data_IF_310823569783
#
_entry.id   IF_310823569783
#
_cell.length_a   1.000
_cell.length_b   1.000
_cell.length_c   1.000
_cell.angle_alpha   90.00
_cell.angle_beta   90.00
_cell.angle_gamma   90.00
#
_symmetry.space_group_name_H-M   'P 1'
#
loop_
_entity.id
_entity.type
_entity.pdbx_description
1 polymer ?
#
# COMPACT_ATOMS: atom_id res chain seq x y z
N UNK A 1 82.87 -32.23 -16.92
CA UNK A 1 81.86 -31.81 -15.28
C UNK A 1 81.60 -30.38 -15.00
N UNK A 2 81.03 -29.73 -15.83
CA UNK A 2 80.61 -28.27 -15.79
C UNK A 2 78.97 -27.97 -15.80
N UNK A 3 78.36 -28.61 -15.82
CA UNK A 3 76.55 -28.01 -16.19
C UNK A 3 75.79 -28.62 -15.03
N UNK A 4 76.57 -29.01 -13.42
CA UNK A 4 75.42 -29.59 -12.32
C UNK A 4 75.16 -28.59 -11.38
N UNK A 5 75.57 -27.72 -11.24
CA UNK A 5 75.67 -26.33 -10.70
C UNK A 5 74.74 -25.44 -10.60
N UNK A 6 74.51 -25.20 -12.08
CA UNK A 6 73.55 -24.07 -12.26
C UNK A 6 71.46 -24.16 -12.12
N UNK A 7 71.45 -25.35 -11.48
CA UNK A 7 69.82 -26.02 -11.36
C UNK A 7 69.52 -26.19 -9.98
N UNK A 8 70.65 -26.10 -9.23
CA UNK A 8 70.10 -25.92 -8.04
C UNK A 8 69.98 -24.35 -7.35
N UNK A 9 70.02 -23.50 -8.16
CA UNK A 9 70.21 -22.15 -7.79
C UNK A 9 68.83 -21.22 -7.92
N UNK A 10 67.93 -21.99 -9.23
CA UNK A 10 66.57 -21.89 -9.67
C UNK A 10 65.05 -22.39 -8.79
N UNK A 11 65.61 -23.01 -8.11
CA UNK A 11 64.31 -23.81 -7.16
C UNK A 11 64.08 -23.08 -5.95
N UNK A 12 65.10 -22.08 -5.33
CA UNK A 12 64.86 -21.06 -4.27
C UNK A 12 64.10 -19.86 -4.13
N UNK A 13 63.25 -19.62 -5.78
CA UNK A 13 62.09 -18.52 -5.91
C UNK A 13 60.80 -18.73 -5.18
N UNK A 14 61.02 -18.85 -4.11
CA UNK A 14 59.78 -17.67 -3.69
C UNK A 14 58.92 -18.55 -2.94
N UNK A 15 58.37 -19.29 -2.17
CA UNK A 15 57.49 -19.67 -1.42
C UNK A 15 57.29 -18.25 -0.60
N UNK A 16 57.44 -17.29 -0.89
CA UNK A 16 56.99 -15.96 0.18
C UNK A 16 55.70 -16.88 1.24
N UNK A 17 56.41 -17.26 2.13
CA UNK A 17 55.50 -17.62 3.03
C UNK A 17 54.72 -15.61 3.84
N UNK A 18 53.73 -15.80 3.04
CA UNK A 18 53.33 -14.41 4.02
C UNK A 18 53.04 -14.55 4.84
N UNK A 19 53.40 -14.28 5.86
CA UNK A 19 53.23 -14.26 7.37
C UNK A 19 51.62 -13.44 7.73
N UNK A 20 51.13 -14.23 8.49
CA UNK A 20 49.92 -13.79 8.68
C UNK A 20 50.16 -12.57 10.00
N UNK A 21 49.27 -11.81 9.50
CA UNK A 21 48.60 -10.45 10.68
C UNK A 21 49.76 -10.17 10.92
N UNK A 22 50.05 -9.10 10.32
CA UNK A 22 51.34 -8.46 9.91
C UNK A 22 50.58 -7.28 10.56
N UNK A 23 51.99 -6.40 11.40
CA UNK A 23 51.50 -5.05 11.75
C UNK A 23 52.43 -4.10 11.13
N UNK A 24 52.41 -2.71 10.64
CA UNK A 24 53.52 -1.73 10.09
C UNK A 24 53.86 -0.84 11.26
N UNK A 25 55.35 -0.33 11.10
CA UNK A 25 55.36 0.52 12.08
C UNK A 25 54.71 1.76 12.45
N UNK A 26 53.71 2.18 11.77
CA UNK A 26 52.40 2.75 12.18
C UNK A 26 51.13 1.98 13.04
N UNK A 27 51.32 0.44 13.31
CA UNK A 27 49.75 -0.03 14.13
C UNK A 27 49.23 -0.04 12.94
N UNK A 28 49.34 -0.12 12.02
CA UNK A 28 48.49 -0.52 10.65
C UNK A 28 48.40 -2.10 9.92
N UNK A 29 46.89 -2.47 9.87
CA UNK A 29 47.32 -3.86 9.05
C UNK A 29 47.80 -4.19 8.27
N UNK A 30 48.57 -5.28 7.77
CA UNK A 30 48.79 -5.73 6.62
C UNK A 30 49.19 -6.87 5.95
N UNK A 31 48.91 -7.43 4.92
CA UNK A 31 48.82 -8.45 3.62
C UNK A 31 47.71 -9.11 4.75
N UNK A 32 47.92 -10.58 4.28
CA UNK A 32 46.78 -11.67 5.03
C UNK A 32 46.56 -12.01 6.33
N UNK A 33 45.14 -11.60 6.99
CA UNK A 33 44.72 -12.02 8.32
C UNK A 33 43.62 -12.68 8.76
N UNK A 34 43.86 -13.54 9.41
CA UNK A 34 43.03 -14.39 9.97
C UNK A 34 42.60 -14.30 11.88
N UNK A 35 41.56 -14.07 11.77
CA UNK A 35 40.92 -13.98 13.47
C UNK A 35 40.44 -15.13 13.84
N UNK A 36 40.17 -15.89 14.65
CA UNK A 36 39.50 -16.69 15.18
C UNK A 36 39.30 -16.39 16.82
N UNK A 37 38.44 -16.98 17.10
CA UNK A 37 37.38 -17.08 18.75
C UNK A 37 38.66 -17.65 19.51
N UNK A 38 37.96 -17.22 21.11
CA UNK A 38 38.63 -18.14 21.86
C UNK A 38 38.85 -19.75 21.56
N UNK A 39 37.92 -20.75 20.48
CA UNK A 39 37.99 -22.23 20.73
C UNK A 39 38.60 -22.11 19.31
N UNK A 40 39.20 -21.07 18.75
CA UNK A 40 40.11 -21.24 17.47
C UNK A 40 39.48 -21.45 16.47
N UNK A 41 37.88 -21.15 16.35
CA UNK A 41 37.19 -20.89 15.34
C UNK A 41 37.44 -19.75 14.24
N UNK A 42 37.06 -19.80 12.85
CA UNK A 42 37.59 -18.62 12.35
C UNK A 42 36.35 -17.34 12.36
N UNK A 43 36.84 -16.09 12.63
CA UNK A 43 35.34 -15.09 12.87
C UNK A 43 35.82 -14.53 11.63
N UNK A 44 36.83 -14.32 10.73
CA UNK A 44 37.22 -13.52 9.82
C UNK A 44 38.34 -13.68 8.86
N UNK A 45 38.06 -13.77 7.63
CA UNK A 45 39.99 -13.99 7.45
C UNK A 45 39.92 -12.77 5.92
N UNK A 46 40.70 -12.60 5.15
CA UNK A 46 41.03 -11.30 4.63
C UNK A 46 42.24 -10.47 4.45
N UNK A 47 42.01 -9.62 3.62
CA UNK A 47 43.62 -8.89 3.38
C UNK A 47 43.73 -7.01 3.64
N UNK A 48 44.56 -6.69 4.47
CA UNK A 48 44.44 -5.22 4.35
C UNK A 48 45.59 -4.61 3.91
N UNK A 49 45.60 -3.80 3.34
CA UNK A 49 46.73 -2.78 2.81
C UNK A 49 46.46 -1.66 3.66
N UNK A 50 47.69 -0.96 4.63
CA UNK A 50 47.41 0.19 5.17
C UNK A 50 46.27 0.74 6.16
N UNK A 51 45.89 -0.82 6.76
CA UNK A 51 44.80 -0.65 7.53
C UNK A 51 43.53 -0.90 7.30
N UNK A 52 43.31 -0.94 6.15
CA UNK A 52 41.99 -1.10 5.38
C UNK A 52 41.58 -2.40 4.20
N UNK A 53 40.73 -2.56 4.80
CA UNK A 53 40.19 -3.99 4.26
C UNK A 53 40.41 -3.71 2.36
N UNK A 54 40.91 -4.90 1.82
CA UNK A 54 41.26 -5.12 0.82
C UNK A 54 40.75 -6.20 -0.09
N UNK A 55 40.42 -6.51 -1.46
CA UNK A 55 40.37 -7.48 -2.02
C UNK A 55 38.94 -8.19 -1.28
N UNK A 56 38.79 -9.74 -1.25
CA UNK A 56 37.88 -10.80 -0.53
C UNK A 56 38.30 -10.58 0.77
N UNK A 57 37.38 -10.19 1.64
CA UNK A 57 37.36 -10.08 2.84
C UNK A 57 35.95 -11.12 3.35
N UNK A 58 36.16 -11.96 4.30
CA UNK A 58 34.80 -13.23 4.03
C UNK A 58 34.79 -13.19 5.88
N UNK A 59 34.04 -13.37 6.44
CA UNK A 59 33.37 -13.31 7.87
C UNK A 59 32.68 -14.49 8.05
N UNK A 60 32.60 -15.67 9.27
CA UNK A 60 31.95 -16.58 9.32
C UNK A 60 30.89 -16.33 10.44
N UNK A 61 30.30 -17.68 10.36
CA UNK A 61 29.17 -18.16 11.71
C UNK A 61 30.38 -19.29 12.29
N UNK A 62 29.91 -19.27 13.56
CA UNK A 62 30.71 -20.24 14.39
C UNK A 62 30.83 -21.44 14.42
N UNK A 63 30.14 -22.02 13.19
CA UNK A 63 30.35 -23.66 12.55
C UNK A 63 31.50 -23.59 11.18
N UNK A 64 31.92 -22.29 10.91
CA UNK A 64 32.53 -22.07 10.12
C UNK A 64 31.74 -21.73 8.51
N UNK A 65 30.62 -21.95 8.63
CA UNK A 65 29.52 -21.86 7.56
C UNK A 65 30.01 -19.99 6.83
N UNK A 66 30.15 -19.80 5.71
CA UNK A 66 30.10 -18.17 5.16
C UNK A 66 29.11 -17.12 5.70
N UNK A 67 29.03 -15.81 6.46
CA UNK A 67 28.34 -15.56 6.90
C UNK A 67 28.27 -13.90 6.23
N UNK A 68 29.20 -13.42 5.89
CA UNK A 68 29.16 -12.29 5.14
C UNK A 68 30.59 -12.48 3.95
N UNK A 69 30.32 -11.94 2.37
CA UNK A 69 31.42 -12.09 1.75
C UNK A 69 31.76 -10.54 1.10
N UNK A 70 32.60 -9.40 1.17
CA UNK A 70 32.70 -8.19 0.98
C UNK A 70 33.85 -8.33 -0.43
N UNK A 71 33.65 -7.92 -1.48
CA UNK A 71 34.89 -7.75 -2.42
C UNK A 71 34.93 -6.39 -2.78
N UNK A 72 35.96 -5.69 -2.04
CA UNK A 72 36.69 -4.57 -2.29
C UNK A 72 37.14 -3.94 -3.54
N UNK A 73 36.26 -3.17 -4.03
CA UNK A 73 37.25 -2.47 -4.85
C UNK A 73 37.95 -1.48 -5.36
N UNK A 74 37.67 -0.50 -3.89
CA UNK A 74 37.96 0.59 -3.11
C UNK A 74 38.89 -0.03 -1.90
N UNK A 75 39.58 -0.19 -1.26
CA UNK A 75 40.20 -0.75 -0.07
C UNK A 75 39.42 0.15 1.20
N UNK A 76 38.87 -0.48 1.91
CA UNK A 76 37.81 0.06 3.10
C UNK A 76 36.60 0.93 2.98
N UNK A 77 36.43 1.14 1.22
CA UNK A 77 35.44 2.41 1.16
C UNK A 77 34.64 1.82 0.41
N UNK A 78 34.69 1.17 -1.10
CA UNK A 78 33.77 0.56 -1.74
C UNK A 78 33.70 -1.32 -1.96
N UNK A 79 32.60 -1.88 -1.53
CA UNK A 79 32.75 -3.09 -1.93
C UNK A 79 31.46 -3.84 -2.24
N UNK A 80 31.65 -4.48 -3.06
CA UNK A 80 30.32 -6.02 -3.33
C UNK A 80 30.11 -6.60 -1.94
N UNK A 81 28.97 -6.70 -1.46
CA UNK A 81 28.49 -7.10 -0.27
C UNK A 81 27.68 -8.28 -0.23
N UNK A 82 27.41 -9.26 0.01
CA UNK A 82 27.20 -10.68 -0.23
C UNK A 82 26.89 -11.01 1.52
N UNK A 83 25.28 -11.27 1.88
CA UNK A 83 25.18 -11.46 3.15
C UNK A 83 24.71 -13.40 2.85
N UNK A 84 24.93 -14.30 3.59
CA UNK A 84 24.17 -15.61 3.90
C UNK A 84 23.69 -15.94 5.10
N UNK A 85 22.91 -16.95 5.31
CA UNK A 85 22.12 -17.67 6.24
C UNK A 85 23.47 -18.85 6.26
N UNK A 86 22.88 -19.52 7.82
CA UNK A 86 23.61 -20.65 8.59
C UNK A 86 23.75 -21.94 7.87
N UNK A 87 23.06 -21.75 6.61
CA UNK A 87 22.58 -23.08 5.67
C UNK A 87 23.77 -22.61 4.43
N UNK A 88 23.94 -21.07 4.10
CA UNK A 88 24.96 -20.83 3.42
C UNK A 88 24.24 -20.30 2.26
N UNK A 89 22.99 -20.22 2.59
CA UNK A 89 22.22 -19.75 1.32
C UNK A 89 22.10 -18.32 1.09
N UNK A 90 22.21 -17.60 0.06
CA UNK A 90 22.23 -15.98 -0.62
C UNK A 90 21.23 -15.61 0.47
N UNK A 91 21.21 -14.72 1.49
CA UNK A 91 20.19 -13.54 1.57
C UNK A 91 19.74 -12.07 1.09
N UNK A 92 20.95 -11.76 0.96
CA UNK A 92 21.05 -10.49 -0.39
C UNK A 92 22.52 -10.21 -0.25
N UNK A 93 22.26 -9.17 -1.40
CA UNK A 93 23.56 -8.87 -2.11
C UNK A 93 23.41 -7.24 -2.78
N UNK A 94 24.30 -6.47 -2.46
CA UNK A 94 24.30 -5.19 -2.88
C UNK A 94 26.10 -4.54 -2.60
N UNK A 95 26.00 -2.90 -2.94
CA UNK A 95 26.89 -2.43 -2.46
C UNK A 95 27.33 -1.38 -1.45
N UNK A 96 28.35 -1.56 -0.75
CA UNK A 96 28.68 -0.19 0.19
C UNK A 96 29.70 0.55 -0.34
N UNK A 97 29.16 1.89 -0.20
CA UNK A 97 29.88 3.04 -0.14
C UNK A 97 30.11 3.73 1.13
N UNK A 98 31.58 3.60 1.57
CA UNK A 98 31.87 4.27 2.96
C UNK A 98 30.48 3.66 3.68
N UNK A 99 30.42 2.33 4.15
CA UNK A 99 29.68 1.80 4.64
C UNK A 99 27.92 1.58 4.32
N UNK A 100 27.68 2.33 3.98
CA UNK A 100 26.61 3.10 3.37
C UNK A 100 26.04 2.04 2.07
N UNK A 101 24.80 1.76 2.05
CA UNK A 101 24.28 1.19 0.84
C UNK A 101 24.27 1.84 -0.14
N UNK A 102 24.40 1.58 -1.18
CA UNK A 102 24.70 2.47 -2.83
C UNK A 102 24.18 1.48 -3.98
N UNK A 103 23.61 1.35 -4.70
CA UNK A 103 23.00 1.68 -5.62
C UNK A 103 22.00 0.26 -5.94
N UNK A 104 22.03 -1.04 -6.18
CA UNK A 104 20.78 -1.62 -6.11
C UNK A 104 21.38 -2.83 -5.07
N UNK A 105 20.35 -3.05 -4.45
CA UNK A 105 20.34 -4.20 -3.39
C UNK A 105 19.45 -5.24 -3.58
N UNK A 106 19.50 -6.51 -3.48
CA UNK A 106 18.70 -7.45 -4.08
C UNK A 106 18.63 -9.03 -2.73
N UNK A 107 17.20 -8.68 -2.61
CA UNK A 107 17.02 -9.59 -0.88
C UNK A 107 16.22 -11.21 -1.68
N UNK A 108 16.39 -12.00 -1.19
CA UNK A 108 16.34 -13.35 -1.58
C UNK A 108 15.62 -14.16 -0.46
N UNK A 109 14.38 -14.95 -0.74
CA UNK A 109 13.85 -16.22 0.27
C UNK A 109 14.50 -17.19 0.42
N UNK A 110 14.25 -17.91 1.14
CA UNK A 110 14.87 -19.45 2.17
C UNK A 110 15.49 -20.07 0.74
N UNK A 111 14.10 -20.11 -0.39
CA UNK A 111 14.11 -20.43 -1.37
C UNK A 111 14.89 -20.47 -2.82
N UNK A 112 15.93 -18.66 -2.14
CA UNK A 112 17.02 -18.76 -3.53
C UNK A 112 15.69 -17.70 -4.29
N UNK A 113 14.54 -17.01 -4.27
CA UNK A 113 14.00 -16.63 -4.99
C UNK A 113 14.09 -14.84 -4.43
N UNK A 114 14.45 -14.04 -5.48
CA UNK A 114 14.22 -12.53 -4.96
C UNK A 114 12.88 -12.14 -4.18
N UNK A 115 12.71 -11.37 -3.13
CA UNK A 115 11.69 -11.05 -2.72
C UNK A 115 11.39 -9.01 -2.42
N UNK A 116 12.66 -8.94 -3.29
CA UNK A 116 12.79 -7.03 -3.21
C UNK A 116 14.17 -6.96 -3.72
N UNK A 117 13.54 -5.77 -4.67
CA UNK A 117 15.21 -4.89 -5.14
C UNK A 117 14.85 -3.64 -4.50
N UNK A 118 16.00 -2.69 -4.12
CA UNK A 118 15.63 -1.37 -3.91
C UNK A 118 16.73 -0.55 -3.60
N UNK A 119 17.09 0.41 -4.57
CA UNK A 119 18.19 1.25 -4.78
C UNK A 119 18.14 2.44 -3.65
N UNK A 120 19.35 2.07 -3.10
CA UNK A 120 19.74 3.43 -2.30
C UNK A 120 21.35 3.97 -3.04
N UNK A 121 20.88 5.45 -2.21
CA UNK A 121 22.08 6.37 -2.52
C UNK A 121 22.54 6.78 -1.47
N UNK A 122 23.72 6.29 -1.07
CA UNK A 122 24.48 7.17 0.12
C UNK A 122 23.89 6.68 1.88
N UNK A 123 22.86 5.41 1.77
CA UNK A 123 21.73 4.57 2.89
C UNK A 123 20.70 5.45 2.79
N UNK A 124 20.47 6.34 1.61
CA UNK A 124 19.01 6.42 1.84
C UNK A 124 18.32 5.60 0.59
N UNK A 125 17.13 5.16 0.40
CA UNK A 125 16.54 5.02 -0.61
C UNK A 125 16.21 6.43 -1.47
N UNK A 126 16.57 5.96 -2.39
CA UNK A 126 16.53 6.77 -3.83
C UNK A 126 16.48 5.86 -5.24
N UNK A 127 15.26 6.33 -5.90
CA UNK A 127 15.14 4.85 -6.97
C UNK A 127 14.17 4.18 -7.13
N UNK A 128 14.05 3.37 -7.73
CA UNK A 128 13.23 2.05 -7.47
C UNK A 128 13.02 1.08 -7.04
N UNK A 129 12.10 0.95 -6.13
CA UNK A 129 12.22 -0.43 -5.16
C UNK A 129 11.04 -1.44 -5.78
N UNK A 130 11.08 -2.35 -5.85
CA UNK A 130 10.45 -4.25 -6.20
C UNK A 130 10.20 -4.90 -5.23
N UNK A 131 8.96 -5.35 -4.87
CA UNK A 131 9.10 -6.37 -3.66
C UNK A 131 8.40 -7.47 -5.13
N UNK A 132 8.66 -8.58 -4.74
CA UNK A 132 7.99 -9.89 -5.48
C UNK A 132 7.16 -10.89 -4.54
N UNK A 133 6.28 -11.36 -4.70
CA UNK A 133 5.36 -12.56 -4.56
C UNK A 133 6.54 -13.53 -3.32
N UNK A 134 5.86 -15.05 -3.08
CA UNK A 134 6.55 -16.09 -3.05
C UNK A 134 6.97 -16.86 -4.23
N UNK A 135 6.22 -16.67 -5.20
CA UNK A 135 6.05 -17.20 -6.42
C UNK A 135 7.39 -16.64 -7.28
N UNK A 136 7.63 -15.22 -7.35
CA UNK A 136 8.89 -14.25 -7.91
C UNK A 136 7.90 -13.72 -8.95
N UNK A 137 6.41 -13.31 -8.76
CA UNK A 137 5.88 -12.67 -9.48
C UNK A 137 5.62 -11.05 -8.78
N UNK A 138 5.63 -10.10 -9.72
CA UNK A 138 5.78 -8.33 -8.98
C UNK A 138 4.53 -8.58 -8.31
N UNK A 139 4.83 -7.92 -7.09
CA UNK A 139 3.61 -7.46 -5.72
C UNK A 139 3.51 -5.71 -5.74
N UNK A 140 4.40 -5.34 -5.50
CA UNK A 140 4.39 -3.75 -5.49
C UNK A 140 5.62 -3.07 -6.36
N UNK A 141 5.75 -1.58 -6.99
CA UNK A 141 6.58 -1.13 -7.47
C UNK A 141 6.62 -0.05 -6.52
N UNK A 142 7.41 0.60 -6.39
CA UNK A 142 7.67 1.96 -5.82
C UNK A 142 8.50 3.12 -6.01
N UNK A 143 8.70 4.05 -6.47
CA UNK A 143 10.03 4.62 -6.50
C UNK A 143 9.85 5.59 -4.89
N UNK A 144 11.41 5.76 -4.61
CA UNK A 144 11.99 6.30 -3.64
C UNK A 144 12.88 7.29 -3.96
N UNK A 145 12.54 8.70 -3.28
CA UNK A 145 13.12 9.92 -3.17
C UNK A 145 13.30 10.34 -1.82
N UNK A 146 14.98 10.19 -0.80
CA UNK A 146 15.24 11.17 -0.26
C UNK A 146 14.74 10.08 1.11
N UNK A 147 14.10 8.92 1.16
CA UNK A 147 13.15 7.84 2.14
C UNK A 147 12.38 8.28 2.09
N UNK A 148 11.62 8.93 1.16
CA UNK A 148 10.34 8.97 1.21
C UNK A 148 9.75 8.20 -0.13
N UNK A 149 8.63 7.71 -0.16
CA UNK A 149 7.96 7.65 -1.14
C UNK A 149 7.62 8.12 -2.28
N UNK A 150 8.05 8.54 -3.73
CA UNK A 150 7.74 9.65 -4.57
C UNK A 150 7.71 8.94 -5.80
N UNK A 151 6.88 9.75 -6.98
CA UNK A 151 6.81 8.80 -7.93
C UNK A 151 5.54 8.15 -8.19
N UNK A 152 5.26 7.60 -9.22
CA UNK A 152 4.67 6.00 -9.66
C UNK A 152 4.53 4.92 -8.35
N UNK A 153 3.25 4.44 -8.29
CA UNK A 153 3.41 3.75 -7.14
C UNK A 153 2.09 2.43 -7.65
N UNK A 154 2.61 1.36 -7.88
CA UNK A 154 1.61 0.10 -8.61
C UNK A 154 1.58 -0.97 -6.70
N UNK A 155 0.65 -1.33 -6.82
CA UNK A 155 0.61 -2.63 -5.60
C UNK A 155 -0.79 -3.94 -6.10
N UNK A 156 -0.27 -4.75 -6.52
CA UNK A 156 -1.10 -5.82 -6.77
C UNK A 156 -2.04 -6.12 -5.58
N UNK A 157 -3.59 -6.35 -6.11
CA UNK A 157 -4.48 -6.83 -4.86
C UNK A 157 -5.51 -7.76 -5.76
N UNK A 158 -5.36 -9.00 -4.87
CA UNK A 158 -5.63 -10.43 -5.18
C UNK A 158 -4.55 -10.92 -6.74
N UNK A 159 -5.13 -11.75 -7.43
CA UNK A 159 -4.37 -12.84 -8.52
C UNK A 159 -4.14 -11.26 -9.59
N UNK A 160 -5.02 -10.77 -9.78
CA UNK A 160 -4.53 -9.73 -11.08
C UNK A 160 -5.13 -8.64 -11.20
N UNK A 161 -6.03 -8.09 -9.81
CA UNK A 161 -6.09 -6.94 -9.49
C UNK A 161 -5.15 -5.85 -9.01
N UNK A 162 -5.43 -4.60 -9.21
CA UNK A 162 -3.91 -3.66 -8.62
C UNK A 162 -4.52 -2.38 -8.49
N UNK A 163 -4.10 -1.80 -7.66
CA UNK A 163 -3.72 -0.08 -7.28
C UNK A 163 -2.71 0.49 -7.60
N UNK A 164 -3.11 1.80 -8.51
CA UNK A 164 -2.49 2.42 -8.19
C UNK A 164 -2.23 4.16 -8.08
N UNK A 165 -1.08 4.73 -8.00
CA UNK A 165 -1.22 6.35 -7.61
C UNK A 165 0.08 6.72 -7.87
N UNK A 166 0.19 7.95 -7.86
CA UNK A 166 1.82 8.93 -7.71
C UNK A 166 1.82 9.34 -6.48
N UNK A 167 2.64 9.58 -5.39
CA UNK A 167 3.41 9.49 -4.74
C UNK A 167 4.46 11.35 -5.16
N UNK A 168 4.15 12.50 -3.52
CA UNK A 168 5.08 13.24 -3.46
C UNK A 168 5.20 13.48 -1.98
N UNK A 169 6.20 13.45 -2.08
CA UNK A 169 7.51 13.32 -0.90
C UNK A 169 6.58 12.43 0.42
N UNK A 170 6.30 11.51 -0.16
CA UNK A 170 5.64 10.57 1.07
C UNK A 170 4.14 10.34 0.50
N UNK A 171 3.36 11.10 0.20
CA UNK A 171 2.05 11.76 0.21
C UNK A 171 1.14 11.50 -0.86
N UNK A 172 -0.08 11.04 -0.86
CA UNK A 172 -0.55 10.43 -2.65
C UNK A 172 -0.71 11.99 -2.79
N UNK A 173 -0.73 11.87 -4.28
CA UNK A 173 -0.99 13.21 -4.96
C UNK A 173 -1.55 13.10 -6.25
N UNK A 174 -3.14 13.49 -6.62
CA UNK A 174 -3.55 13.03 -7.78
C UNK A 174 -4.23 12.05 -7.49
N UNK A 175 -4.65 11.47 -8.76
CA UNK A 175 -5.94 10.26 -9.17
C UNK A 175 -4.50 8.96 -8.37
N UNK A 176 -6.04 8.35 -7.63
CA UNK A 176 -6.00 7.21 -7.37
C UNK A 176 -6.71 6.28 -8.24
N UNK A 177 -6.27 5.00 -8.75
CA UNK A 177 -7.20 4.00 -9.28
C UNK A 177 -7.11 2.39 -8.62
N UNK A 178 -8.47 1.49 -8.68
CA UNK A 178 -8.11 0.55 -8.20
C UNK A 178 -8.72 -0.73 -9.14
N UNK A 179 -8.39 -1.35 -9.63
CA UNK A 179 -8.85 -2.52 -10.78
C UNK A 179 -9.08 -3.96 -9.88
N UNK A 180 -10.45 -4.97 -9.65
CA UNK A 180 -10.73 -6.13 -9.33
C UNK A 180 -9.61 -6.87 -10.36
N UNK A 181 -9.62 -8.48 -10.19
CA UNK A 181 -9.10 -9.82 -11.30
C UNK A 181 -9.54 -9.64 -11.88
N UNK A 182 -10.84 -8.74 -12.71
CA UNK A 182 -11.40 -9.20 -14.05
C UNK A 182 -11.15 -7.96 -14.24
N UNK A 183 -10.08 -7.33 -14.21
CA UNK A 183 -9.30 -5.64 -14.59
C UNK A 183 -10.71 -4.73 -14.94
N UNK A 184 -11.82 -4.65 -13.99
CA UNK A 184 -12.99 -3.74 -13.73
C UNK A 184 -12.21 -2.78 -12.75
N UNK A 185 -12.94 -1.74 -12.97
CA UNK A 185 -12.58 -0.16 -12.44
C UNK A 185 -13.37 -0.32 -11.21
N UNK A 186 -12.74 -0.59 -9.60
CA UNK A 186 -13.47 -0.55 -8.61
C UNK A 186 -13.90 0.49 -7.93
N UNK A 187 -12.84 1.14 -7.86
CA UNK A 187 -12.60 2.56 -7.48
C UNK A 187 -11.84 3.56 -7.76
N UNK A 188 -11.53 4.95 -7.70
CA UNK A 188 -11.32 5.87 -8.14
C UNK A 188 -11.47 7.12 -7.14
N UNK A 189 -10.52 7.72 -6.98
CA UNK A 189 -10.30 9.00 -6.05
C UNK A 189 -8.81 10.05 -6.56
N UNK A 190 -9.01 11.44 -5.47
CA UNK A 190 -7.81 12.25 -5.80
C UNK A 190 -7.60 12.90 -4.53
N UNK A 191 -6.62 12.71 -4.39
CA UNK A 191 -5.88 13.05 -3.54
C UNK A 191 -4.93 13.92 -3.40
N UNK A 192 -4.80 15.46 -2.31
CA UNK A 192 -4.31 16.10 -2.54
C UNK A 192 -3.14 16.40 -1.37
N UNK A 193 -1.91 16.31 -1.10
CA UNK A 193 -1.08 16.15 -0.25
C UNK A 193 -1.02 15.03 1.03
N UNK A 194 -1.39 14.02 0.45
CA UNK A 194 -2.29 12.81 0.98
C UNK A 194 -3.17 12.64 1.73
N UNK A 195 -3.90 13.71 1.37
CA UNK A 195 -5.29 13.82 2.46
C UNK A 195 -6.40 13.48 0.50
N UNK A 196 -7.84 13.10 1.16
CA UNK A 196 -8.76 12.78 -0.20
C UNK A 196 -9.18 14.65 -0.16
N UNK A 197 -9.06 14.84 -1.46
CA UNK A 197 -9.46 15.62 -2.02
C UNK A 197 -10.39 15.84 -3.54
N UNK A 198 -11.19 16.03 -3.43
CA UNK A 198 -12.61 15.36 -4.58
C UNK A 198 -13.20 14.58 -4.72
N UNK A 199 -13.73 13.99 -5.59
CA UNK A 199 -14.10 13.14 -6.27
C UNK A 199 -13.61 11.70 -5.27
N UNK A 200 -14.72 10.59 -4.91
CA UNK A 200 -14.21 9.44 -4.69
C UNK A 200 -15.19 8.74 -5.21
N UNK A 201 -15.11 7.82 -5.96
CA UNK A 201 -16.10 6.54 -6.87
C UNK A 201 -15.65 5.34 -6.80
N UNK A 202 -17.07 5.17 -6.23
CA UNK A 202 -17.07 2.89 -6.30
C UNK A 202 -18.12 2.98 -7.22
N UNK A 203 -16.96 1.64 -8.06
CA UNK A 203 -18.12 0.77 -9.23
C UNK A 203 -18.26 -0.87 -8.60
N UNK A 204 -19.59 -0.75 -9.15
CA UNK A 204 -20.10 -2.46 -9.06
C UNK A 204 -20.40 -2.79 -9.92
N UNK A 205 -19.94 -3.80 -11.10
CA UNK A 205 -19.95 -4.81 -12.25
C UNK A 205 -20.13 -3.34 -13.38
N UNK A 206 -18.97 -2.42 -13.30
CA UNK A 206 -19.08 -1.49 -14.03
C UNK A 206 -19.90 -0.11 -13.87
N UNK A 207 -20.92 -0.30 -12.87
CA UNK A 207 -21.79 1.03 -12.81
C UNK A 207 -21.42 1.46 -11.32
N UNK A 208 -21.15 3.19 -11.59
CA UNK A 208 -20.83 4.20 -10.21
C UNK A 208 -22.07 3.51 -9.25
N UNK A 209 -21.51 3.26 -7.88
CA UNK A 209 -22.78 2.69 -7.14
C UNK A 209 -22.44 4.08 -5.95
N UNK A 210 -21.27 4.13 -5.36
CA UNK A 210 -20.96 5.24 -4.84
C UNK A 210 -20.11 6.45 -5.55
N UNK A 211 -20.41 7.95 -5.14
CA UNK A 211 -19.56 8.91 -4.98
C UNK A 211 -19.80 10.21 -4.07
N UNK A 212 -18.43 10.06 -3.27
CA UNK A 212 -18.11 11.06 -2.09
C UNK A 212 -17.60 12.27 -2.10
N UNK A 213 -17.55 13.30 -2.11
CA UNK A 213 -17.32 14.12 -2.52
C UNK A 213 -16.08 14.97 -1.17
N UNK A 214 -14.92 15.10 -1.21
CA UNK A 214 -14.11 15.15 0.06
C UNK A 214 -13.30 16.42 -0.15
N UNK A 215 -13.23 16.99 0.93
CA UNK A 215 -12.21 18.56 0.85
C UNK A 215 -11.09 18.21 2.10
N UNK A 216 -9.65 18.17 1.44
CA UNK A 216 -8.84 18.15 2.53
C UNK A 216 -9.11 17.13 3.48
N UNK A 217 -9.13 15.95 3.24
CA UNK A 217 -9.52 14.68 4.26
C UNK A 217 -11.03 14.51 4.78
N UNK A 218 -12.19 15.70 4.56
CA UNK A 218 -12.91 15.61 5.31
C UNK A 218 -14.14 15.22 4.26
N UNK A 219 -15.12 14.50 4.72
CA UNK A 219 -16.33 13.90 4.01
C UNK A 219 -17.07 15.31 3.88
N UNK A 220 -17.76 15.45 2.45
CA UNK A 220 -18.43 17.01 2.33
C UNK A 220 -19.87 16.43 2.22
N UNK A 221 -20.07 15.25 1.14
CA UNK A 221 -21.22 14.71 0.63
C UNK A 221 -20.66 13.41 -0.06
N UNK A 222 -21.77 12.90 -0.18
CA UNK A 222 -21.91 11.53 -0.78
C UNK A 222 -23.31 10.74 -1.51
N UNK A 223 -23.06 10.58 -2.35
CA UNK A 223 -24.65 10.08 -3.13
C UNK A 223 -24.52 8.42 -3.44
N UNK A 224 -25.07 7.66 -2.90
CA UNK A 224 -25.16 6.49 -3.04
C UNK A 224 -26.28 5.97 -4.17
N UNK A 225 -25.80 4.96 -5.27
CA UNK A 225 -26.49 4.50 -5.62
C UNK A 225 -26.52 2.99 -6.07
N UNK A 226 -27.86 2.44 -5.55
CA UNK A 226 -28.60 0.95 -5.25
C UNK A 226 -28.85 0.39 -6.31
N UNK A 227 -28.36 -0.81 -6.95
CA UNK A 227 -28.61 -1.62 -8.26
C UNK A 227 -29.68 -2.32 -7.57
N UNK A 228 -31.08 -1.92 -8.15
CA UNK A 228 -32.32 -3.46 -8.06
C UNK A 228 -32.23 -4.43 -8.78
N UNK A 229 -33.18 -5.49 -8.58
CA UNK A 229 -32.60 -6.74 -9.44
C UNK A 229 -33.32 -6.35 -10.56
N UNK A 230 -34.41 -5.45 -10.85
CA UNK A 230 -34.77 -5.10 -12.11
C UNK A 230 -34.38 -4.00 -13.30
N UNK A 231 -33.33 -3.38 -12.39
CA UNK A 231 -32.19 -3.01 -12.85
C UNK A 231 -32.53 -1.43 -12.90
N UNK A 232 -33.80 -1.25 -11.57
CA UNK A 232 -34.15 0.29 -11.32
C UNK A 232 -32.93 0.76 -10.35
N UNK A 233 -32.48 2.12 -10.11
CA UNK A 233 -31.83 2.44 -9.60
C UNK A 233 -32.40 3.20 -7.91
N UNK A 234 -32.12 3.19 -7.08
CA UNK A 234 -32.43 4.21 -6.12
C UNK A 234 -31.13 5.11 -6.12
N UNK A 235 -31.46 6.53 -5.98
CA UNK A 235 -30.50 7.49 -5.60
C UNK A 235 -30.17 7.75 -3.81
N UNK A 236 -29.46 7.78 -3.47
CA UNK A 236 -29.67 8.54 -2.22
C UNK A 236 -28.46 9.24 -1.89
N UNK A 237 -29.11 10.43 -1.73
CA UNK A 237 -28.23 11.36 -1.56
C UNK A 237 -27.86 12.12 -0.20
N UNK A 238 -26.57 12.16 0.35
CA UNK A 238 -25.97 12.66 1.50
C UNK A 238 -26.11 13.85 1.41
N UNK A 239 -27.08 14.65 2.18
CA UNK A 239 -26.75 16.61 2.03
C UNK A 239 -25.84 16.92 3.10
N UNK A 240 -26.16 16.09 4.16
CA UNK A 240 -25.70 16.33 5.73
C UNK A 240 -23.71 17.11 5.61
N UNK A 241 -23.30 16.14 5.05
CA UNK A 241 -22.14 16.45 5.27
C UNK A 241 -21.10 17.77 4.51
N UNK A 242 -22.30 18.46 4.18
CA UNK A 242 -21.94 20.32 3.74
C UNK A 242 -22.56 21.00 4.79
N UNK A 243 -22.57 20.00 5.80
CA UNK A 243 -23.33 21.13 7.19
C UNK A 243 -22.57 21.23 7.79
N UNK A 244 -21.98 22.13 8.70
CA UNK A 244 -20.78 22.14 9.94
C UNK A 244 -21.28 21.47 11.27
N UNK A 245 -22.64 20.78 11.15
CA UNK A 245 -23.11 19.72 12.33
C UNK A 245 -23.77 18.72 12.53
N UNK A 246 -22.90 17.69 11.55
CA UNK A 246 -22.48 16.44 11.10
C UNK A 246 -23.86 15.06 11.01
N UNK A 247 -25.15 16.10 11.31
CA UNK A 247 -26.52 14.92 11.39
C UNK A 247 -26.53 14.62 9.47
N UNK A 248 -26.33 13.17 9.47
CA UNK A 248 -26.35 12.66 8.12
C UNK A 248 -27.40 12.59 7.37
N UNK A 249 -28.16 13.75 6.37
CA UNK A 249 -29.41 13.71 5.81
C UNK A 249 -28.65 12.87 4.11
N UNK A 250 -30.09 11.55 4.21
CA UNK A 250 -29.96 11.04 2.97
C UNK A 250 -31.36 10.65 2.52
N UNK A 251 -31.24 11.82 1.30
CA UNK A 251 -32.29 11.42 0.45
C UNK A 251 -32.67 10.89 -0.55
N UNK A 252 -33.84 9.73 -0.31
CA UNK A 252 -34.06 8.48 -1.17
C UNK A 252 -34.82 8.62 -2.39
N UNK A 253 -33.95 8.75 -3.93
CA UNK A 253 -34.74 9.09 -5.04
C UNK A 253 -35.47 7.27 -5.23
N UNK A 254 -36.46 7.27 -5.36
CA UNK A 254 -36.79 5.92 -5.95
C UNK A 254 -37.35 6.62 -7.41
N UNK A 255 -36.50 5.43 -8.63
CA UNK A 255 -37.13 5.74 -9.67
C UNK A 255 -37.31 4.63 -10.30
N UNK A 256 -38.70 4.61 -11.21
CA UNK A 256 -38.99 3.65 -12.00
C UNK A 256 -38.40 3.53 -13.08
N UNK A 257 -38.08 4.51 -13.68
CA UNK A 257 -36.96 4.79 -15.23
C UNK A 257 -35.31 5.05 -14.66
N UNK A 258 -34.93 4.55 -15.44
CA UNK A 258 -33.04 4.88 -15.35
C UNK A 258 -32.81 6.32 -15.39
N UNK A 259 -33.05 7.14 -14.90
CA UNK A 259 -33.07 8.43 -14.44
C UNK A 259 -32.81 8.91 -13.68
N UNK A 260 -31.53 9.35 -13.26
CA UNK A 260 -31.76 10.01 -11.76
C UNK A 260 -33.14 11.06 -12.25
N UNK A 261 -33.42 10.68 -11.04
CA UNK A 261 -34.16 12.31 -10.65
C UNK A 261 -33.00 13.17 -10.38
N UNK A 262 -33.37 14.55 -10.66
CA UNK A 262 -32.39 15.69 -10.43
C UNK A 262 -33.58 16.31 -9.17
N UNK A 263 -32.62 16.33 -8.26
CA UNK A 263 -32.87 17.14 -6.99
C UNK A 263 -33.85 18.40 -7.31
N UNK A 264 -32.98 19.13 -8.03
CA UNK A 264 -33.18 20.44 -8.35
C UNK A 264 -34.84 20.64 -9.17
N UNK A 265 -35.65 19.31 -9.67
CA UNK A 265 -36.66 19.18 -10.39
C UNK A 265 -37.81 18.55 -9.55
N UNK A 266 -37.93 17.68 -8.39
CA UNK A 266 -38.88 17.11 -7.45
C UNK A 266 -39.80 18.33 -6.95
N UNK A 267 -41.29 17.86 -6.94
CA UNK A 267 -41.88 18.88 -6.35
C UNK A 267 -41.48 18.56 -4.80
N UNK A 268 -41.34 19.52 -3.87
CA UNK A 268 -40.72 19.59 -2.75
C UNK A 268 -42.05 19.81 -1.75
N UNK A 269 -42.34 18.82 -0.99
CA UNK A 269 -43.29 19.09 0.28
C UNK A 269 -42.13 19.22 1.46
N UNK A 270 -42.22 20.55 2.06
CA UNK A 270 -41.29 21.05 3.11
C UNK A 270 -42.37 21.08 4.92
N UNK A 271 -42.11 20.18 5.56
CA UNK A 271 -42.36 20.65 6.67
C UNK A 271 -41.18 21.15 7.46
N UNK A 272 -41.42 21.93 8.23
CA UNK A 272 -40.72 22.78 9.41
C UNK A 272 -41.00 22.00 10.95
N UNK A 273 -40.09 21.23 11.60
CA UNK A 273 -40.37 21.14 13.11
C UNK A 273 -38.97 21.63 13.88
N UNK A 274 -39.50 22.77 14.65
CA UNK A 274 -38.26 23.56 15.06
C UNK A 274 -37.34 24.31 13.86
N UNK A 275 -36.09 24.00 14.27
CA UNK A 275 -34.86 24.67 13.43
C UNK A 275 -34.36 23.22 12.75
N UNK A 276 -35.46 22.17 12.52
CA UNK A 276 -34.89 20.47 11.46
C UNK A 276 -35.65 20.81 10.00
N UNK A 277 -34.99 20.76 9.52
CA UNK A 277 -35.97 20.27 7.84
C UNK A 277 -36.45 19.30 7.61
N UNK A 278 -37.55 18.56 7.30
CA UNK A 278 -38.51 17.83 6.91
C UNK A 278 -38.36 18.11 5.61
N UNK A 279 -37.82 17.04 4.32
CA UNK A 279 -37.65 17.28 3.28
C UNK A 279 -38.38 16.14 2.60
N UNK A 280 -40.06 15.87 2.31
CA UNK A 280 -40.67 14.84 1.31
C UNK A 280 -40.91 15.52 -0.72
N UNK A 281 -40.85 14.71 -0.58
CA UNK A 281 -40.82 14.92 -2.32
C UNK A 281 -41.44 14.05 -2.98
N UNK A 282 -42.51 14.65 -4.01
CA UNK A 282 -43.68 14.02 -4.68
C UNK A 282 -42.94 13.80 -6.05
N UNK A 283 -42.93 12.59 -6.44
CA UNK A 283 -42.94 12.98 -8.16
C UNK A 283 -43.72 11.56 -8.82
N UNK A 284 -44.92 11.43 -9.47
CA UNK A 284 -45.98 10.35 -10.14
C UNK A 284 -45.94 9.45 -9.35
N UNK A 285 -46.77 9.85 -8.04
CA UNK A 285 -47.22 8.98 -7.26
C UNK A 285 -46.06 8.50 -5.77
N UNK A 286 -45.03 8.57 -5.87
CA UNK A 286 -43.88 8.42 -5.22
C UNK A 286 -43.32 9.63 -4.32
N UNK A 287 -43.28 8.96 -2.83
CA UNK A 287 -42.35 9.88 -1.90
C UNK A 287 -41.39 9.45 -2.02
N UNK A 288 -40.28 10.61 -2.08
CA UNK A 288 -38.67 10.29 -1.19
C UNK A 288 -38.91 10.80 0.07
N UNK A 289 -38.22 10.23 1.19
CA UNK A 289 -37.85 10.56 2.13
C UNK A 289 -36.45 10.85 2.18
N UNK A 290 -36.37 11.60 3.39
CA UNK A 290 -34.60 11.85 3.57
C UNK A 290 -34.69 10.60 5.15
N UNK A 291 -33.69 9.96 4.77
CA UNK A 291 -33.35 8.48 5.55
C UNK A 291 -32.91 8.79 6.86
N UNK A 292 -32.26 10.06 7.38
CA UNK A 292 -32.01 10.54 8.64
C UNK A 292 -33.04 10.59 9.41
N UNK A 293 -34.28 10.84 8.65
CA UNK A 293 -35.44 10.56 9.31
C UNK A 293 -36.27 9.14 9.69
N UNK A 294 -35.66 8.21 9.19
CA UNK A 294 -36.62 7.08 9.22
C UNK A 294 -35.55 6.71 10.10
N UNK A 295 -36.53 6.43 11.60
CA UNK A 295 -35.90 5.35 12.87
C UNK A 295 -36.08 3.96 13.19
N UNK A 296 -37.07 3.34 11.65
CA UNK A 296 -37.56 2.66 11.91
C UNK A 296 -38.64 1.66 10.69
N UNK A 297 -39.40 0.70 11.29
CA UNK A 297 -40.63 1.02 10.29
C UNK A 297 -41.75 0.38 11.43
N UNK A 298 -42.91 0.65 11.84
CA UNK A 298 -43.90 0.36 12.46
C UNK A 298 -45.17 -0.03 11.53
N UNK A 299 -46.16 -0.93 12.26
CA UNK A 299 -47.88 -1.13 11.72
C UNK A 299 -48.40 -0.41 12.26
N UNK A 300 -49.71 0.02 11.21
CA UNK A 300 -51.01 0.67 11.37
C UNK A 300 -51.88 -0.20 12.27
N UNK A 301 -53.01 0.65 12.32
CA UNK A 301 -54.52 -0.16 12.84
C UNK A 301 -54.61 -1.28 12.29
N UNK A 302 -54.15 -1.12 10.59
CA UNK A 302 -54.71 -2.14 9.96
C UNK A 302 -53.57 -3.47 9.63
N UNK A 303 -52.76 -3.01 10.50
CA UNK A 303 -51.74 -4.27 10.57
C UNK A 303 -50.39 -3.81 8.97
N UNK A 304 -50.92 -3.23 8.06
CA UNK A 304 -50.00 -2.26 7.41
C UNK A 304 -48.48 -1.81 7.38
N UNK A 305 -47.70 -2.04 7.27
CA UNK A 305 -46.50 -1.45 7.64
C UNK A 305 -45.69 -0.06 7.11
N UNK A 306 -45.78 1.03 7.74
CA UNK A 306 -45.59 2.23 7.84
C UNK A 306 -43.88 2.73 8.23
N UNK A 307 -43.56 3.60 7.59
CA UNK A 307 -42.24 4.33 8.03
C UNK A 307 -42.29 4.69 9.44
N UNK A 308 -41.34 4.98 10.38
CA UNK A 308 -41.43 5.65 11.51
C UNK A 308 -40.36 6.54 11.25
N UNK A 309 -41.00 7.96 11.44
CA UNK A 309 -40.00 9.14 11.23
C UNK A 309 -39.83 10.26 12.40
N UNK A 310 -38.34 10.28 12.47
CA UNK A 310 -38.46 11.79 13.48
C UNK A 310 -37.97 12.85 12.88
N UNK A 311 -38.55 14.26 12.96
CA UNK A 311 -40.10 14.23 13.40
C UNK A 311 -40.81 13.75 12.95
N UNK A 312 -42.07 13.13 13.74
CA UNK A 312 -43.21 12.30 13.40
C UNK A 312 -44.12 13.54 12.60
N UNK A 313 -43.95 13.11 10.89
CA UNK A 313 -44.75 13.53 9.90
C UNK A 313 -46.57 13.96 10.47
N UNK A 314 -47.47 14.78 9.79
CA UNK A 314 -48.82 14.77 10.01
C UNK A 314 -49.34 13.79 9.55
N UNK A 315 -48.65 12.97 8.34
CA UNK A 315 -48.90 11.66 7.52
C UNK A 315 -48.20 10.60 7.35
N UNK A 316 -48.68 9.61 6.96
CA UNK A 316 -48.00 8.20 6.84
C UNK A 316 -47.74 7.98 5.80
N UNK A 317 -46.48 7.28 5.75
CA UNK A 317 -45.89 6.66 4.73
C UNK A 317 -45.63 5.69 4.52
N UNK A 318 -46.09 4.88 3.15
CA UNK A 318 -46.02 3.13 3.40
C UNK A 318 -44.84 3.32 2.20
N UNK A 319 -43.84 2.05 2.62
CA UNK A 319 -42.86 1.87 2.08
C UNK A 319 -43.33 1.12 0.73
N UNK A 320 -43.26 0.85 -0.08
CA UNK A 320 -43.05 -0.29 -1.02
C UNK A 320 -41.81 -1.51 -0.75
N UNK A 321 -42.20 -2.43 -1.46
CA UNK A 321 -41.09 -3.36 -1.33
C UNK A 321 -39.69 -3.19 -1.72
N UNK A 322 -39.33 -2.01 -2.83
CA UNK A 322 -38.22 -1.83 -3.50
C UNK A 322 -37.60 -1.08 -2.20
N UNK A 323 -38.47 0.15 -1.18
CA UNK A 323 -38.06 0.92 -0.38
C UNK A 323 -37.65 0.03 0.80
N UNK A 324 -38.09 -1.30 0.99
CA UNK A 324 -37.85 -1.52 2.13
C UNK A 324 -36.37 -2.29 1.85
N UNK A 325 -36.35 -2.77 0.64
CA UNK A 325 -34.87 -3.70 0.50
C UNK A 325 -34.18 -2.51 0.21
N UNK A 326 -34.17 -0.98 -0.17
CA UNK A 326 -32.98 0.22 -0.39
C UNK A 326 -32.91 0.06 1.43
N UNK A 327 -34.08 0.41 1.82
CA UNK A 327 -33.50 0.88 3.22
C UNK A 327 -32.55 -0.57 4.01
N UNK A 328 -32.66 -1.57 3.90
CA UNK A 328 -31.58 -2.43 4.56
C UNK A 328 -30.59 -2.69 3.53
N UNK A 329 -30.66 -2.16 2.56
CA UNK A 329 -29.14 -2.08 1.70
C UNK A 329 -28.06 -1.19 2.60
N UNK A 330 -29.09 0.15 2.93
CA UNK A 330 -28.82 1.49 2.80
C UNK A 330 -28.20 1.13 4.40
N UNK A 331 -29.18 0.72 5.60
CA UNK A 331 -28.06 0.45 6.27
C UNK A 331 -27.04 -0.12 7.05
N UNK A 332 -26.82 -1.24 5.74
CA UNK A 332 -25.89 -2.12 5.81
C UNK A 332 -24.58 -1.75 4.92
N UNK A 333 -24.86 -0.38 4.09
CA UNK A 333 -23.73 -0.11 3.52
C UNK A 333 -23.00 1.31 4.77
N UNK A 334 -24.30 1.66 5.23
CA UNK A 334 -23.66 2.86 5.69
C UNK A 334 -22.93 2.73 7.54
N UNK A 335 -23.03 1.67 7.68
CA UNK A 335 -22.91 0.77 8.58
C UNK A 335 -21.05 0.23 8.85
N UNK A 336 -20.70 -0.27 7.24
CA UNK A 336 -19.85 -0.75 6.63
C UNK A 336 -18.81 0.81 6.76
N UNK A 337 -19.30 1.73 5.65
CA UNK A 337 -18.89 3.55 5.65
C UNK A 337 -18.31 3.73 6.92
N UNK A 338 -19.04 4.09 7.98
CA UNK A 338 -18.75 4.70 9.28
C UNK A 338 -17.77 3.96 9.88
N UNK A 339 -18.01 2.22 9.96
CA UNK A 339 -16.76 1.55 10.46
C UNK A 339 -15.21 1.52 10.05
N UNK A 340 -14.91 2.64 8.78
CA UNK A 340 -14.15 2.62 8.16
C UNK A 340 -13.29 1.47 6.85
N UNK A 341 -14.59 0.44 6.84
CA UNK A 341 -14.47 -0.76 5.90
C UNK A 341 -14.70 -0.28 4.41
N UNK A 342 -13.66 -1.16 3.86
CA UNK A 342 -13.63 -0.45 2.51
C UNK A 342 -14.57 -1.92 1.73
N UNK A 343 -15.30 -1.46 1.10
CA UNK A 343 -16.33 -2.47 0.65
C UNK A 343 -15.39 -3.75 0.08
N UNK A 344 -15.42 -5.06 0.45
CA UNK A 344 -15.23 -6.48 -0.21
C UNK A 344 -17.08 -6.55 -0.98
N UNK A 345 -16.68 -6.30 -1.48
CA UNK A 345 -17.64 -6.92 -2.63
C UNK A 345 -17.49 -8.41 -3.14
N UNK A 346 -17.43 -9.42 -2.36
CA UNK A 346 -17.47 -10.47 -2.20
C UNK A 346 -18.53 -11.02 -3.24
#
# INVERSE_FOLDING_TARGET
MKYKILILALLMAGFACQAQNQIDKQGRRQGHWVKTDKQGKKVYEGDFVDGLETGIFTYFYADGTVRIRNEYTVPGKICHHQVYDEKGRLLAKGDFNQKNRDGLWVFYSEKGIVIKQTTYKMGVRDGLQVIFTSEGDTAEVCNWADNHRHGRWWKRIGRKGYITATYVHGGIEGRMVEYNDDQQLVREGSYTKGERDGHFKYYENGKMVVDEIWKMGSMRDRLVRLLLPEERFVSIYDINYMAPQGKDNAVVYLTDEEKLIDHESPELLYSHVGNERFTLAHKENRIMVATDLIIGTTRDSEGREILDLDPKPDFVVFPDEDCMKMLKSLRMHRETIEAGGVFDFD
#
